data_IF_214379610372
#
_entry.id   IF_214379610372
#
_cell.length_a   1.000
_cell.length_b   1.000
_cell.length_c   1.000
_cell.angle_alpha   90.00
_cell.angle_beta   90.00
_cell.angle_gamma   90.00
#
_symmetry.space_group_name_H-M   'P 1'
#
loop_
_entity.id
_entity.type
_entity.pdbx_description
1 polymer ?
#
# COMPACT_ATOMS: atom_id res chain seq x y z
N UNK A 1 5.36 -11.80 -50.58
CA UNK A 1 5.67 -12.23 -49.26
C UNK A 1 6.74 -11.39 -48.69
N UNK A 2 6.48 -10.36 -47.87
CA UNK A 2 7.33 -9.83 -46.93
C UNK A 2 6.98 -9.61 -45.42
N UNK A 3 7.47 -10.66 -45.09
CA UNK A 3 7.52 -11.01 -43.09
C UNK A 3 9.15 -10.12 -42.45
N UNK A 4 8.40 -8.88 -42.05
CA UNK A 4 9.46 -8.44 -41.27
C UNK A 4 8.95 -6.65 -40.27
N UNK A 5 8.51 -7.26 -39.65
CA UNK A 5 8.39 -6.31 -38.87
C UNK A 5 8.07 -6.56 -37.34
N UNK A 6 8.43 -7.22 -36.19
CA UNK A 6 7.96 -7.53 -34.81
C UNK A 6 8.92 -6.49 -34.10
N UNK A 7 8.58 -5.30 -33.90
CA UNK A 7 9.17 -4.00 -33.39
C UNK A 7 9.04 -4.63 -31.80
N UNK A 8 9.77 -4.95 -31.27
CA UNK A 8 9.88 -5.37 -30.16
C UNK A 8 9.92 -3.66 -29.50
N UNK A 9 8.92 -3.44 -28.59
CA UNK A 9 8.93 -2.19 -27.75
C UNK A 9 10.24 -2.50 -26.63
N UNK A 10 10.45 -1.20 -26.58
CA UNK A 10 11.61 -1.17 -25.34
C UNK A 10 11.11 -1.70 -24.54
N UNK A 11 11.59 -2.80 -23.68
CA UNK A 11 11.35 -3.49 -22.56
C UNK A 11 11.01 -2.46 -21.42
N UNK A 12 10.17 -1.94 -20.59
CA UNK A 12 9.58 -0.06 -20.05
C UNK A 12 10.68 -1.04 -18.45
N UNK A 13 11.74 -1.08 -18.22
CA UNK A 13 12.69 -1.36 -17.10
C UNK A 13 12.67 -0.71 -15.96
N UNK A 14 11.97 0.80 -15.87
CA UNK A 14 11.43 1.67 -14.65
C UNK A 14 9.84 2.04 -14.84
N UNK A 15 9.69 1.06 -14.54
CA UNK A 15 7.61 2.11 -13.93
C UNK A 15 8.06 2.97 -12.87
N UNK A 16 8.09 4.38 -13.46
CA UNK A 16 8.45 5.07 -12.81
C UNK A 16 7.10 5.14 -11.59
N UNK A 17 7.63 4.69 -10.30
CA UNK A 17 7.28 4.72 -8.83
C UNK A 17 7.08 6.45 -8.58
N UNK A 18 5.46 6.53 -8.52
CA UNK A 18 4.47 7.37 -8.31
C UNK A 18 5.87 8.45 -7.34
N UNK A 19 6.08 9.52 -7.44
CA UNK A 19 6.47 10.00 -6.09
C UNK A 19 5.09 10.48 -4.96
N UNK A 20 5.70 9.71 -3.80
CA UNK A 20 4.58 9.78 -2.74
C UNK A 20 5.28 11.18 -1.72
N UNK A 21 4.07 11.54 -1.64
CA UNK A 21 4.64 13.06 -1.08
C UNK A 21 3.55 12.39 0.24
N UNK A 22 4.17 12.25 1.21
CA UNK A 22 3.34 12.11 2.58
C UNK A 22 2.56 13.36 3.07
N UNK A 23 1.26 13.69 3.11
CA UNK A 23 0.14 14.74 3.80
C UNK A 23 1.32 14.91 5.03
N UNK A 24 0.99 16.18 5.56
CA UNK A 24 1.37 16.23 7.51
C UNK A 24 0.64 15.22 8.21
N UNK A 25 -0.58 15.40 7.93
CA UNK A 25 -1.98 14.68 8.79
C UNK A 25 -1.52 12.66 8.12
N UNK A 26 -0.66 12.39 8.02
CA UNK A 26 -0.43 11.12 7.71
C UNK A 26 -0.96 10.05 8.82
N UNK A 27 -0.03 10.68 10.04
CA UNK A 27 -0.65 9.91 11.20
C UNK A 27 -2.17 9.56 11.87
N UNK A 28 -2.58 11.06 11.50
CA UNK A 28 -3.99 10.77 12.04
C UNK A 28 -4.56 10.58 11.25
N UNK A 29 -4.84 10.50 9.89
CA UNK A 29 -5.99 9.63 8.82
C UNK A 29 -5.47 8.20 9.54
N UNK A 30 -3.97 7.80 9.46
CA UNK A 30 -3.92 5.83 9.76
C UNK A 30 -4.46 5.59 11.09
N UNK A 31 -4.91 6.25 12.12
CA UNK A 31 -5.29 6.46 13.12
C UNK A 31 -6.51 6.20 13.00
N UNK A 32 -6.94 7.18 12.16
CA UNK A 32 -8.83 7.26 11.97
C UNK A 32 -9.31 6.04 11.53
N UNK A 33 -8.12 5.51 10.01
CA UNK A 33 -8.48 4.25 9.50
C UNK A 33 -8.66 3.03 10.46
N UNK A 34 -7.20 3.01 11.54
CA UNK A 34 -7.41 2.16 12.37
C UNK A 34 -8.32 2.06 13.35
N UNK A 35 -8.55 2.82 14.06
CA UNK A 35 -10.04 2.89 14.70
C UNK A 35 -11.33 2.88 14.29
N UNK A 36 -11.65 3.10 12.91
CA UNK A 36 -12.23 2.49 12.05
C UNK A 36 -12.36 0.52 11.35
N UNK A 37 -11.21 0.08 11.15
CA UNK A 37 -11.02 -1.06 11.03
C UNK A 37 -11.19 -2.24 12.28
N UNK A 38 -10.48 -1.69 13.18
CA UNK A 38 -10.21 -2.14 14.36
C UNK A 38 -10.65 -2.20 16.02
N UNK A 39 -11.36 -0.48 15.43
CA UNK A 39 -12.34 -0.57 17.10
C UNK A 39 -11.61 -0.12 18.17
N UNK A 40 -10.48 -0.27 18.08
CA UNK A 40 -10.06 0.13 19.65
C UNK A 40 -8.85 1.21 19.31
N UNK A 41 -8.52 2.37 20.21
CA UNK A 41 -7.90 3.22 20.07
C UNK A 41 -6.10 2.74 20.44
N UNK A 42 -6.22 1.47 20.75
CA UNK A 42 -4.65 0.89 21.21
C UNK A 42 -4.03 1.80 20.08
N UNK A 43 -2.48 2.00 20.22
CA UNK A 43 -1.50 2.82 19.71
C UNK A 43 -1.49 1.53 18.87
N UNK A 44 -1.10 2.62 17.03
CA UNK A 44 -1.27 1.71 15.98
C UNK A 44 0.07 0.43 16.07
N UNK A 45 1.21 1.12 16.94
CA UNK A 45 2.48 0.51 17.05
C UNK A 45 2.27 -1.07 17.49
N UNK A 46 1.80 -1.07 18.30
CA UNK A 46 1.10 -2.62 19.12
C UNK A 46 0.43 -3.34 18.23
N UNK A 47 -0.40 -2.87 17.33
CA UNK A 47 -1.75 -3.98 16.77
C UNK A 47 -1.05 -5.00 15.76
N UNK A 48 -1.17 -6.11 16.14
CA UNK A 48 -0.83 -7.22 15.83
C UNK A 48 -1.49 -7.58 14.91
N UNK A 49 -1.14 -7.25 13.00
CA UNK A 49 -2.56 -7.55 12.35
C UNK A 49 -2.57 -9.13 11.90
N UNK A 50 -3.14 -10.07 12.76
CA UNK A 50 -3.27 -11.41 12.94
C UNK A 50 -4.02 -11.84 11.88
N UNK A 51 -5.10 -11.08 11.42
CA UNK A 51 -6.22 -11.33 10.69
C UNK A 51 -5.65 -11.05 9.06
N UNK A 52 -5.77 -11.83 7.95
CA UNK A 52 -5.33 -11.68 6.82
C UNK A 52 -6.51 -10.84 5.95
N UNK A 53 -7.53 -10.77 6.61
CA UNK A 53 -8.95 -10.21 6.13
C UNK A 53 -8.94 -8.46 7.19
N UNK A 54 -8.55 -8.52 7.80
CA UNK A 54 -8.33 -6.98 8.71
C UNK A 54 -7.15 -6.56 7.85
N UNK A 55 -6.01 -6.87 7.51
CA UNK A 55 -4.91 -6.37 7.03
C UNK A 55 -5.34 -5.72 5.04
N UNK A 56 -6.16 -6.92 4.76
CA UNK A 56 -6.51 -6.08 3.34
C UNK A 56 -7.42 -5.10 3.66
N UNK A 57 -8.23 -4.77 4.38
CA UNK A 57 -9.38 -3.80 4.99
C UNK A 57 -8.75 -2.70 5.41
N UNK A 58 -7.75 -2.83 5.96
CA UNK A 58 -6.36 -1.47 6.39
C UNK A 58 -6.19 -0.92 5.05
N UNK A 59 -5.34 -2.11 4.61
CA UNK A 59 -4.36 -1.23 3.12
C UNK A 59 -5.51 -0.87 1.71
N UNK A 60 -6.69 -2.02 2.19
CA UNK A 60 -7.79 -1.05 1.36
C UNK A 60 -8.19 0.70 1.57
N UNK A 61 -8.48 0.66 2.77
CA UNK A 61 -8.87 2.08 3.10
C UNK A 61 -7.53 2.98 2.91
N UNK A 62 -6.33 2.39 2.92
CA UNK A 62 -5.09 3.81 3.34
C UNK A 62 -4.71 3.70 1.42
N UNK A 63 -5.57 2.68 0.74
CA UNK A 63 -5.18 3.18 -1.08
C UNK A 63 -6.00 4.15 -1.45
N UNK A 64 -7.19 3.82 -0.87
CA UNK A 64 -8.42 4.97 -1.39
C UNK A 64 -7.94 6.15 -0.86
N UNK A 65 -7.62 6.20 0.36
CA UNK A 65 -7.33 7.68 1.15
C UNK A 65 -5.89 8.45 0.21
N UNK A 66 -4.73 7.49 0.17
CA UNK A 66 -3.41 7.86 -0.49
C UNK A 66 -3.21 8.20 -1.78
N UNK A 67 -3.97 7.18 -2.44
CA UNK A 67 -3.59 6.68 -3.54
C UNK A 67 -2.68 6.23 -4.38
N UNK A 68 -1.93 5.22 -3.01
CA UNK A 68 -0.57 5.02 -2.99
C UNK A 68 -0.53 3.70 -2.35
N UNK A 69 -0.42 2.68 -3.34
CA UNK A 69 -0.74 1.17 -3.34
C UNK A 69 0.92 0.65 -3.09
N UNK A 70 0.84 -0.25 -1.56
CA UNK A 70 1.84 -0.73 -1.36
C UNK A 70 2.30 -1.63 -2.27
N UNK A 71 3.85 -1.97 -2.51
CA UNK A 71 3.91 -3.33 -3.69
C UNK A 71 3.83 -4.68 -2.37
N UNK A 72 3.44 -5.63 -3.85
CA UNK A 72 3.39 -6.90 -2.90
C UNK A 72 4.52 -7.78 -2.07
N UNK A 73 6.10 -7.25 -2.33
CA UNK A 73 7.16 -7.32 -1.87
C UNK A 73 7.22 -6.67 -0.84
N UNK A 74 6.35 -5.57 -0.44
CA UNK A 74 6.48 -5.12 1.59
C UNK A 74 5.51 -5.74 1.91
N UNK A 75 4.52 -6.62 1.19
CA UNK A 75 3.14 -7.02 2.57
C UNK A 75 4.02 -7.77 3.34
N UNK A 76 4.72 -8.28 3.00
CA UNK A 76 5.41 -9.34 3.91
C UNK A 76 6.07 -9.12 5.14
N UNK A 77 6.74 -7.55 4.98
CA UNK A 77 7.40 -6.87 6.37
C UNK A 77 6.09 -6.13 7.19
N UNK A 78 4.92 -6.14 6.45
CA UNK A 78 4.00 -5.00 7.01
C UNK A 78 3.25 -6.45 8.28
N UNK A 79 3.96 -6.90 9.13
CA UNK A 79 3.67 -7.24 10.81
C UNK A 79 3.17 -6.47 11.70
N UNK A 80 3.43 -5.15 12.08
CA UNK A 80 2.89 -4.48 13.06
C UNK A 80 2.44 -3.27 11.94
N UNK A 81 1.39 -2.20 12.64
CA UNK A 81 1.05 -1.03 12.23
C UNK A 81 2.59 -0.05 12.08
N UNK A 82 3.33 -0.26 12.92
CA UNK A 82 5.06 0.70 13.30
C UNK A 82 5.54 0.71 11.66
N UNK A 83 5.63 -0.51 11.13
CA UNK A 83 6.35 -0.93 10.03
C UNK A 83 5.68 -0.23 8.71
#
# INVERSE_FOLDING_TARGET
MSLTNWGTAPKRFLRSQRAYFPPADVADKVNSICESVFGSTNTASDLHINSPDSKFKLLDACFREFQHGVPNSLLHTMTSLGE
#
